data_IF_742764801254
#
_entry.id   IF_742764801254
#
_cell.length_a   1.000
_cell.length_b   1.000
_cell.length_c   1.000
_cell.angle_alpha   90.00
_cell.angle_beta   90.00
_cell.angle_gamma   90.00
#
_symmetry.space_group_name_H-M   'P 1'
#
loop_
_entity.id
_entity.type
_entity.pdbx_description
1 polymer ?
#
# COMPACT_ATOMS: atom_id res chain seq x y z
N UNK A 1 -7.38 -6.15 -13.67
CA UNK A 1 -8.34 -7.36 -14.02
C UNK A 1 -9.25 -6.86 -13.84
N UNK A 2 -10.76 -6.98 -14.10
CA UNK A 2 -11.85 -7.23 -13.78
C UNK A 2 -12.42 -8.44 -12.97
N UNK A 3 -11.41 -9.68 -13.34
CA UNK A 3 -12.22 -11.02 -12.94
C UNK A 3 -11.78 -11.36 -11.45
N UNK A 4 -13.11 -11.75 -10.87
CA UNK A 4 -13.11 -12.38 -9.25
C UNK A 4 -12.21 -13.35 -9.62
N UNK A 5 -11.28 -14.16 -8.06
CA UNK A 5 -10.86 -12.93 -7.39
C UNK A 5 -9.72 -12.14 -7.22
N UNK A 6 -9.30 -12.16 -8.73
CA UNK A 6 -8.10 -10.96 -8.73
C UNK A 6 -8.39 -9.31 -8.75
N UNK A 7 -9.27 -9.58 -8.84
CA UNK A 7 -10.40 -8.12 -8.04
C UNK A 7 -11.78 -8.16 -7.31
N UNK A 8 -11.47 -8.15 -6.08
CA UNK A 8 -12.48 -8.63 -5.05
C UNK A 8 -13.85 -7.89 -5.03
N UNK A 9 -13.82 -6.79 -5.94
CA UNK A 9 -14.67 -5.93 -5.21
C UNK A 9 -15.53 -5.74 -7.02
N UNK A 10 -14.68 -5.83 -7.87
CA UNK A 10 -15.27 -5.44 -9.42
C UNK A 10 -15.17 -4.18 -9.89
N UNK A 11 -14.11 -3.76 -9.29
CA UNK A 11 -13.74 -1.73 -9.49
C UNK A 11 -13.29 -1.88 -11.31
N UNK A 12 -14.25 -0.98 -11.96
CA UNK A 12 -13.69 -1.02 -13.27
C UNK A 12 -12.08 -0.81 -12.96
N UNK A 13 -11.54 -1.04 -14.22
CA UNK A 13 -9.70 -0.65 -14.28
C UNK A 13 -9.40 -1.50 -13.39
N UNK A 14 -9.86 -2.26 -12.61
CA UNK A 14 -9.12 -2.48 -11.29
C UNK A 14 -8.29 -1.56 -10.50
N UNK A 15 -9.46 0.11 -10.58
CA UNK A 15 -9.09 0.92 -9.37
C UNK A 15 -9.20 0.40 -7.85
N UNK A 16 -8.03 0.60 -7.11
CA UNK A 16 -7.82 0.24 -5.87
C UNK A 16 -8.00 1.44 -5.07
N UNK A 17 -7.09 2.49 -5.81
CA UNK A 17 -6.70 3.62 -5.29
C UNK A 17 -6.60 4.92 -6.14
N UNK A 18 -7.49 6.63 -5.32
CA UNK A 18 -7.28 7.37 -6.15
C UNK A 18 -6.31 8.59 -5.23
N UNK A 19 -5.59 9.39 -5.91
CA UNK A 19 -5.17 10.44 -5.27
C UNK A 19 -5.56 11.95 -6.31
N UNK A 20 -5.65 12.86 -5.02
CA UNK A 20 -6.06 14.29 -5.22
C UNK A 20 -4.99 14.69 -6.50
N UNK A 21 -5.14 16.00 -7.62
CA UNK A 21 -4.45 16.57 -8.60
C UNK A 21 -3.05 16.72 -8.13
N UNK A 22 -3.15 17.50 -6.97
CA UNK A 22 -1.75 17.84 -6.19
C UNK A 22 -1.32 16.65 -5.17
N UNK A 23 -1.51 15.75 -5.44
CA UNK A 23 -0.78 14.75 -4.89
C UNK A 23 -0.97 14.46 -3.10
N UNK A 24 -1.52 15.09 -2.41
CA UNK A 24 -1.74 15.96 -0.93
C UNK A 24 -2.75 14.48 -0.61
N UNK A 25 -3.63 14.07 -0.74
CA UNK A 25 -4.47 13.15 -0.39
C UNK A 25 -4.98 11.73 -1.40
N UNK A 26 -4.53 10.47 -0.40
CA UNK A 26 -4.03 9.09 -1.21
C UNK A 26 -5.68 8.94 -0.44
N UNK A 27 -6.32 8.36 -1.32
CA UNK A 27 -7.61 7.42 -0.74
C UNK A 27 -7.42 5.82 -1.39
N UNK A 28 -7.44 4.94 -0.16
CA UNK A 28 -7.45 2.92 -1.06
C UNK A 28 -8.26 2.23 -0.10
N UNK A 29 -8.85 1.08 -0.86
CA UNK A 29 -9.74 0.11 -0.53
C UNK A 29 -8.41 -0.80 0.65
N UNK A 30 -7.50 -0.89 -0.15
CA UNK A 30 -6.59 -1.77 0.70
C UNK A 30 -6.12 -1.25 1.50
N UNK A 31 -5.47 -2.49 2.70
CA UNK A 31 -5.18 -2.36 3.92
C UNK A 31 -3.92 -1.85 4.00
N UNK A 32 -2.60 -1.07 3.60
CA UNK A 32 -1.45 -0.97 3.47
C UNK A 32 -0.98 -1.30 5.66
N UNK A 33 -1.95 -0.66 6.21
CA UNK A 33 -1.65 -0.52 7.93
C UNK A 33 -1.79 -1.68 8.86
N UNK A 34 -2.20 -2.95 7.81
CA UNK A 34 -2.54 -3.82 8.51
C UNK A 34 -1.27 -5.30 7.33
N UNK A 35 -0.40 -4.80 7.15
CA UNK A 35 0.72 -5.28 6.34
C UNK A 35 1.87 -4.68 6.11
N UNK A 36 1.95 -3.53 6.78
CA UNK A 36 3.41 -2.86 6.96
C UNK A 36 4.82 -3.57 7.82
N UNK A 37 4.35 -4.82 8.52
CA UNK A 37 5.53 -5.44 8.68
C UNK A 37 5.63 -6.72 8.16
N UNK A 38 6.67 -7.47 8.25
CA UNK A 38 6.63 -9.31 7.74
C UNK A 38 5.45 -10.18 7.87
N UNK A 39 5.47 -10.08 9.33
CA UNK A 39 4.81 -11.07 10.06
C UNK A 39 3.23 -10.82 10.43
N UNK A 40 2.99 -9.85 9.57
CA UNK A 40 1.73 -9.58 9.53
C UNK A 40 1.06 -9.86 7.50
N UNK A 41 1.78 -10.21 6.60
CA UNK A 41 1.80 -10.76 5.51
C UNK A 41 1.36 -12.09 5.44
N UNK A 42 0.13 -12.58 4.88
CA UNK A 42 -0.19 -13.79 4.79
C UNK A 42 0.55 -15.12 4.35
N UNK A 43 1.09 -14.43 3.15
CA UNK A 43 2.27 -15.02 2.12
C UNK A 43 3.35 -13.84 2.01
N UNK A 44 4.64 -14.25 2.04
CA UNK A 44 6.10 -13.64 1.76
C UNK A 44 6.67 -14.30 0.68
N UNK A 45 7.10 -13.87 -0.27
CA UNK A 45 8.53 -14.28 -0.91
C UNK A 45 9.80 -14.47 0.09
N UNK A 46 10.12 -15.46 -0.41
CA UNK A 46 11.61 -16.35 0.51
C UNK A 46 12.89 -15.02 0.87
N UNK A 47 13.16 -14.45 -0.20
CA UNK A 47 13.96 -13.49 -0.39
C UNK A 47 13.60 -12.33 0.70
N UNK A 48 12.05 -12.13 1.48
CA UNK A 48 12.02 -10.95 2.76
C UNK A 48 12.29 -11.37 3.72
N UNK A 49 12.91 -13.01 3.35
CA UNK A 49 13.36 -13.24 5.34
C UNK A 49 14.48 -12.49 5.76
N UNK A 50 14.97 -11.61 5.37
CA UNK A 50 16.09 -10.75 5.73
C UNK A 50 15.29 -9.40 6.11
N UNK A 51 14.09 -9.16 5.74
CA UNK A 51 13.40 -8.07 6.05
C UNK A 51 12.07 -8.34 7.30
N UNK A 52 12.74 -7.42 7.95
CA UNK A 52 11.87 -6.82 9.37
C UNK A 52 10.31 -6.45 8.89
N UNK A 53 10.12 -5.53 7.94
CA UNK A 53 9.41 -4.59 7.42
C UNK A 53 8.88 -5.69 5.96
N UNK A 54 7.70 -5.02 5.57
CA UNK A 54 7.10 -5.41 4.44
C UNK A 54 6.98 -4.03 3.77
N UNK A 55 7.39 -4.27 2.64
CA UNK A 55 6.78 -2.70 1.03
C UNK A 55 6.04 -1.69 1.23
N UNK A 56 4.99 -2.23 2.48
CA UNK A 56 4.25 -0.90 2.36
C UNK A 56 4.12 -0.04 3.77
N UNK A 57 5.43 -0.13 3.80
CA UNK A 57 5.91 0.63 5.51
C UNK A 57 6.32 1.77 4.42
N UNK A 58 6.66 1.79 3.65
CA UNK A 58 7.34 2.65 2.64
C UNK A 58 6.45 4.17 2.45
N UNK A 59 5.12 3.36 1.91
CA UNK A 59 3.54 4.84 1.94
C UNK A 59 3.76 5.63 3.29
N UNK A 60 4.18 4.98 4.28
CA UNK A 60 4.37 6.09 5.79
C UNK A 60 5.57 6.86 6.26
N UNK A 61 6.20 6.22 5.52
CA UNK A 61 8.00 6.94 5.15
C UNK A 61 7.86 7.70 4.49
N UNK A 62 7.50 7.88 3.61
CA UNK A 62 7.05 9.04 2.53
C UNK A 62 6.37 10.42 2.89
N UNK A 63 5.05 10.01 3.81
CA UNK A 63 4.09 11.04 4.28
C UNK A 63 5.14 11.41 5.24
N UNK A 64 6.04 11.14 5.91
CA UNK A 64 6.82 11.70 7.30
C UNK A 64 7.74 12.29 6.57
N UNK A 65 8.50 12.12 5.64
CA UNK A 65 9.32 12.72 5.30
C UNK A 65 9.14 13.97 4.44
N UNK A 66 7.52 13.89 3.77
CA UNK A 66 6.85 14.69 3.34
C UNK A 66 6.31 16.25 4.00
N UNK A 67 6.17 15.53 5.88
CA UNK A 67 5.83 16.71 5.95
C UNK A 67 7.00 17.32 7.27
N UNK A 68 8.04 16.57 6.65
CA UNK A 68 9.41 16.51 7.10
C UNK A 68 10.46 17.79 6.88
N UNK A 69 10.09 18.02 4.96
CA UNK A 69 10.28 18.73 4.43
C UNK A 69 9.84 19.88 4.02
N UNK A 70 8.20 20.22 4.42
CA UNK A 70 7.67 21.54 4.63
C UNK A 70 7.63 21.79 5.76
N UNK A 71 8.60 21.79 6.71
CA UNK A 71 9.17 22.83 7.66
C UNK A 71 10.40 23.76 6.67
#
# INVERSE_FOLDING_TARGET
TQEYPHNPNGSPEGIAALCSPDGRHLAMMPHPERCFVKWQCPWAPPEWEANASAPWLRLFQNAAAFCASTQ
#
